data_IF_383660816931
#
_entry.id   IF_383660816931
#
_cell.length_a   1.000
_cell.length_b   1.000
_cell.length_c   1.000
_cell.angle_alpha   90.00
_cell.angle_beta   90.00
_cell.angle_gamma   90.00
#
_symmetry.space_group_name_H-M   'P 1'
#
loop_
_entity.id
_entity.type
_entity.pdbx_description
1 polymer ?
#
# COMPACT_ATOMS: atom_id res chain seq x y z
N UNK A 1 10.77 -24.48 -9.51
CA UNK A 1 11.20 -23.20 -10.30
C UNK A 1 12.77 -23.05 -10.10
N UNK A 2 13.30 -23.51 -9.12
CA UNK A 2 14.74 -23.03 -8.77
C UNK A 2 14.75 -21.68 -8.07
N UNK A 3 13.76 -21.00 -7.62
CA UNK A 3 13.69 -20.14 -6.88
C UNK A 3 14.23 -20.11 -5.41
N UNK A 4 14.55 -21.38 -4.99
CA UNK A 4 14.60 -21.84 -3.84
C UNK A 4 16.60 -22.40 -3.56
N UNK A 5 16.74 -21.79 -4.77
CA UNK A 5 18.27 -22.05 -5.14
C UNK A 5 19.30 -20.81 -4.93
N UNK A 6 19.89 -20.07 -3.89
CA UNK A 6 20.32 -19.25 -2.96
C UNK A 6 20.78 -18.14 -4.71
N UNK A 7 21.59 -18.60 -5.14
CA UNK A 7 22.63 -18.30 -6.40
C UNK A 7 21.54 -17.45 -7.28
N UNK A 8 20.75 -18.80 -7.96
CA UNK A 8 19.40 -17.93 -8.54
C UNK A 8 18.10 -17.04 -7.88
N UNK A 9 18.37 -16.84 -6.50
CA UNK A 9 17.63 -15.91 -5.89
C UNK A 9 18.28 -14.43 -6.18
N UNK A 10 19.61 -14.64 -5.53
CA UNK A 10 20.56 -13.79 -5.64
C UNK A 10 20.53 -12.93 -6.65
N UNK A 11 21.26 -13.38 -8.08
CA UNK A 11 21.44 -12.94 -8.88
C UNK A 11 19.92 -12.26 -9.81
N UNK A 12 18.45 -13.02 -9.62
CA UNK A 12 17.15 -12.08 -9.99
C UNK A 12 17.19 -10.66 -9.05
N UNK A 13 17.38 -10.75 -7.51
CA UNK A 13 17.69 -9.61 -6.60
C UNK A 13 18.51 -8.66 -6.88
N UNK A 14 19.51 -8.99 -7.67
CA UNK A 14 20.69 -8.14 -7.55
C UNK A 14 20.84 -6.77 -8.50
N UNK A 15 19.93 -6.74 -9.20
CA UNK A 15 19.53 -5.29 -10.08
C UNK A 15 17.79 -4.84 -9.67
N UNK A 16 17.21 -4.86 -9.12
CA UNK A 16 15.77 -4.76 -8.48
C UNK A 16 16.22 -3.52 -7.93
N UNK A 17 15.69 -2.25 -7.93
CA UNK A 17 15.78 -0.83 -6.94
C UNK A 17 15.15 -0.73 -6.40
N UNK A 18 14.08 -2.02 -5.73
CA UNK A 18 12.96 -2.30 -4.62
C UNK A 18 13.19 -3.28 -4.34
N UNK A 19 13.20 -4.00 -3.23
CA UNK A 19 12.55 -5.35 -2.86
C UNK A 19 10.84 -4.89 -2.12
N UNK A 20 9.69 -5.53 -2.49
CA UNK A 20 8.48 -5.52 -1.74
C UNK A 20 8.94 -6.06 -0.44
N UNK A 21 8.12 -5.34 1.10
CA UNK A 21 8.61 -5.82 2.24
C UNK A 21 7.15 -5.97 2.63
N UNK A 22 6.82 -6.30 3.97
CA UNK A 22 5.64 -6.65 4.87
C UNK A 22 6.20 -6.07 5.92
N UNK A 23 5.01 -5.43 6.57
CA UNK A 23 4.92 -5.61 7.83
C UNK A 23 3.17 -5.59 8.82
N UNK A 24 3.62 -5.80 10.15
CA UNK A 24 1.93 -6.16 10.60
C UNK A 24 1.19 -4.42 10.92
N UNK A 25 0.01 -4.09 10.79
CA UNK A 25 -0.35 -3.03 11.53
C UNK A 25 -1.38 -4.07 12.25
N UNK A 26 -1.59 -4.20 13.54
CA UNK A 26 -2.99 -4.74 14.37
C UNK A 26 -2.79 -6.20 13.97
N UNK A 27 -4.04 -6.41 13.16
CA UNK A 27 -4.39 -7.83 12.19
C UNK A 27 -4.25 -7.92 10.75
N UNK A 28 -3.89 -6.78 9.96
CA UNK A 28 -3.28 -6.26 8.92
C UNK A 28 -1.90 -6.71 8.68
N UNK A 29 -1.72 -6.76 7.26
CA UNK A 29 -0.29 -7.37 6.74
C UNK A 29 -0.29 -5.92 5.23
N UNK A 30 0.18 -5.30 5.90
CA UNK A 30 0.27 -4.29 4.61
C UNK A 30 2.18 -4.30 4.02
N UNK A 31 1.50 -4.47 2.52
CA UNK A 31 3.16 -4.74 1.81
C UNK A 31 3.44 -3.28 1.14
N UNK A 32 4.74 -2.91 1.68
CA UNK A 32 5.22 -1.98 0.33
C UNK A 32 5.60 -2.30 -0.86
N UNK A 33 5.27 -2.02 -2.21
CA UNK A 33 5.24 -1.97 -3.06
C UNK A 33 5.81 -1.53 -4.15
N UNK A 34 6.08 0.18 -3.59
CA UNK A 34 6.84 1.18 -4.00
C UNK A 34 6.95 2.23 -3.23
N UNK A 35 8.90 2.64 -2.90
CA UNK A 35 9.19 3.83 -2.21
C UNK A 35 9.21 5.24 -3.18
N UNK A 36 8.08 5.47 -3.50
CA UNK A 36 8.35 7.19 -4.15
C UNK A 36 8.65 7.84 -2.59
N UNK A 37 9.90 9.29 -3.09
CA UNK A 37 10.07 10.05 -2.02
C UNK A 37 9.44 11.72 -2.74
N UNK A 38 9.47 12.46 -1.26
CA UNK A 38 9.21 13.79 -1.54
C UNK A 38 9.96 14.54 -0.39
N UNK A 39 9.55 15.67 -0.42
CA UNK A 39 9.79 16.87 0.85
C UNK A 39 9.00 16.79 2.02
N UNK A 40 7.73 16.19 1.50
CA UNK A 40 6.74 16.28 2.54
C UNK A 40 7.15 15.25 3.83
N UNK A 41 7.13 16.24 5.03
CA UNK A 41 7.91 15.34 6.44
C UNK A 41 6.68 14.96 6.89
N UNK A 42 5.67 15.45 6.54
CA UNK A 42 4.49 14.86 7.05
C UNK A 42 3.80 13.56 7.30
N UNK A 43 4.39 13.24 5.50
CA UNK A 43 4.23 11.74 5.05
C UNK A 43 5.63 11.01 4.99
N UNK A 44 5.91 11.22 6.23
CA UNK A 44 7.61 10.31 6.54
C UNK A 44 8.03 10.35 5.03
N UNK A 45 8.48 11.90 4.13
CA UNK A 45 8.92 12.14 2.89
C UNK A 45 8.27 11.27 1.78
N UNK A 46 7.25 10.87 2.30
CA UNK A 46 6.50 9.51 1.01
C UNK A 46 6.01 10.40 0.02
N UNK A 47 5.89 10.33 -1.18
CA UNK A 47 5.51 10.80 -2.75
C UNK A 47 5.04 10.01 -3.92
N UNK A 48 4.87 10.63 -4.64
CA UNK A 48 4.62 9.86 -6.28
C UNK A 48 5.61 8.90 -6.60
N UNK A 49 4.86 7.52 -6.96
CA UNK A 49 5.52 6.09 -6.71
C UNK A 49 5.63 5.56 -5.10
N UNK A 50 5.17 5.84 -4.33
CA UNK A 50 5.17 5.15 -2.87
C UNK A 50 3.48 4.57 -2.69
N UNK A 51 4.02 3.14 -3.03
CA UNK A 51 2.52 2.52 -3.30
C UNK A 51 2.84 1.07 -1.64
N UNK A 52 1.41 0.73 -1.55
CA UNK A 52 1.22 0.11 -0.62
C UNK A 52 -0.14 -1.19 -1.17
N UNK A 53 -0.01 -2.16 -0.35
CA UNK A 53 -1.49 -2.98 -0.26
C UNK A 53 -1.70 -4.02 1.22
N UNK A 54 -2.74 -4.46 1.34
CA UNK A 54 -2.95 -4.85 1.90
C UNK A 54 -4.45 -5.79 1.65
N UNK A 55 -4.73 -7.06 2.32
CA UNK A 55 -5.87 -7.63 2.06
C UNK A 55 -7.05 -7.57 3.25
N UNK A 56 -8.45 -7.65 2.83
CA UNK A 56 -9.21 -7.02 3.95
C UNK A 56 -10.24 -7.63 4.02
N UNK A 57 -11.80 -7.87 4.41
CA UNK A 57 -12.56 -8.10 3.54
C UNK A 57 -13.78 -7.08 3.79
N UNK A 58 -14.02 -6.81 2.14
CA UNK A 58 -15.11 -5.33 2.19
C UNK A 58 -16.18 -6.04 1.34
N UNK A 59 -17.31 -5.78 2.14
CA UNK A 59 -18.55 -5.88 1.31
C UNK A 59 -18.97 -7.01 1.32
N UNK A 60 -18.40 -8.06 2.14
CA UNK A 60 -18.37 -9.79 2.62
C UNK A 60 -17.57 -10.65 1.70
N UNK A 61 -16.77 -10.02 0.42
CA UNK A 61 -15.67 -10.46 -0.10
C UNK A 61 -14.55 -10.08 0.35
N UNK A 62 -13.49 -10.85 0.09
CA UNK A 62 -12.00 -10.72 0.79
C UNK A 62 -11.45 -9.54 -0.92
N UNK A 63 -11.11 -8.96 -0.56
CA UNK A 63 -10.69 -7.72 -1.13
C UNK A 63 -8.91 -7.22 -1.15
N UNK A 64 -8.35 -7.01 -2.21
CA UNK A 64 -6.83 -6.08 -2.26
C UNK A 64 -6.80 -4.73 -1.96
N UNK A 65 -7.11 -4.30 -1.20
CA UNK A 65 -6.96 -2.70 -0.88
C UNK A 65 -5.19 -2.47 -1.88
N UNK A 66 -4.90 -1.29 -3.03
CA UNK A 66 -4.07 -1.06 -3.47
C UNK A 66 -4.12 0.58 -3.14
N UNK A 67 -3.00 1.50 -2.39
CA UNK A 67 -2.90 2.21 -2.30
C UNK A 67 -1.56 3.29 -2.93
N UNK A 68 -2.04 4.49 -3.33
CA UNK A 68 -1.29 4.96 -3.88
C UNK A 68 -0.70 6.21 -3.94
N UNK A 69 0.56 7.05 -3.21
CA UNK A 69 0.59 8.19 -3.39
C UNK A 69 1.13 9.10 -4.47
N UNK A 70 0.35 10.34 -4.73
CA UNK A 70 0.66 11.35 -5.83
C UNK A 70 0.89 12.59 -5.37
N UNK A 71 1.68 12.82 -6.06
CA UNK A 71 1.99 15.09 -5.32
C UNK A 71 0.86 15.54 -4.55
N UNK A 72 -0.17 15.30 -5.43
CA UNK A 72 -1.34 16.01 -5.18
C UNK A 72 -2.61 15.40 -4.65
N UNK A 73 -2.59 13.80 -4.64
CA UNK A 73 -3.61 13.52 -4.24
C UNK A 73 -3.10 11.69 -3.44
N UNK A 74 -4.15 11.46 -3.04
CA UNK A 74 -4.18 10.20 -2.30
C UNK A 74 -5.02 9.19 -2.88
N UNK A 75 -5.02 7.71 -3.47
CA UNK A 75 -5.60 7.15 -4.02
C UNK A 75 -5.29 5.47 -3.54
N UNK A 76 -7.18 4.97 -3.02
CA UNK A 76 -7.37 4.17 -2.19
C UNK A 76 -7.74 2.76 -3.48
N UNK A 77 -7.55 2.11 -4.14
CA UNK A 77 -8.25 1.31 -5.18
C UNK A 77 -8.43 -0.51 -4.54
N UNK A 78 -9.88 -0.47 -4.53
CA UNK A 78 -10.05 -1.88 -4.32
C UNK A 78 -10.40 -2.87 -4.94
N UNK A 79 -9.92 -4.01 -5.35
CA UNK A 79 -9.59 -5.00 -6.03
C UNK A 79 -10.76 -6.27 -5.71
N UNK A 80 -11.48 -6.81 -6.55
CA UNK A 80 -12.07 -8.68 -5.93
C UNK A 80 -12.49 -9.48 -7.12
N UNK A 81 -11.77 -10.33 -6.75
CA UNK A 81 -11.99 -11.58 -8.36
C UNK A 81 -11.27 -10.59 -9.51
N UNK A 82 -10.25 -10.04 -9.33
CA UNK A 82 -9.27 -9.32 -10.67
C UNK A 82 -10.32 -8.16 -11.02
N UNK A 83 -11.25 -7.34 -10.17
CA UNK A 83 -11.78 -6.38 -11.13
C UNK A 83 -12.06 -5.22 -10.16
N UNK A 84 -11.80 -3.93 -10.46
CA UNK A 84 -12.06 -3.22 -9.59
C UNK A 84 -13.48 -3.27 -8.91
N UNK A 85 -13.34 -2.72 -7.73
CA UNK A 85 -14.78 -2.90 -7.12
C UNK A 85 -15.39 -1.36 -6.85
N UNK A 86 -14.22 -0.42 -6.42
CA UNK A 86 -14.31 0.98 -6.63
C UNK A 86 -12.74 1.39 -6.01
N UNK A 87 -12.56 2.93 -6.57
CA UNK A 87 -11.58 3.82 -6.53
C UNK A 87 -12.21 4.72 -5.83
N UNK A 88 -11.04 5.43 -4.49
CA UNK A 88 -11.82 6.67 -3.51
C UNK A 88 -10.35 7.94 -3.55
N UNK A 89 -10.24 8.73 -3.95
CA UNK A 89 -9.48 9.61 -4.32
C UNK A 89 -9.53 10.95 -3.55
N UNK A 90 -8.73 11.42 -3.13
CA UNK A 90 -8.64 12.88 -1.77
C UNK A 90 -7.15 13.02 -1.99
N UNK A 91 -7.14 14.22 -1.51
CA UNK A 91 -5.57 15.11 -1.18
C UNK A 91 -5.22 14.77 0.21
N UNK A 92 -5.81 13.83 0.84
CA UNK A 92 -4.96 13.34 2.06
C UNK A 92 -5.11 11.48 2.46
N UNK A 93 -4.23 11.12 3.03
CA UNK A 93 -4.28 9.65 3.53
C UNK A 93 -5.73 9.71 4.67
N UNK A 94 -6.11 10.85 5.43
CA UNK A 94 -7.36 10.77 6.86
C UNK A 94 -8.29 10.82 5.64
N UNK A 95 -8.37 11.48 4.45
CA UNK A 95 -9.67 12.40 4.05
C UNK A 95 -10.19 10.84 3.04
N UNK A 96 -9.10 10.31 2.41
CA UNK A 96 -9.46 9.07 1.83
C UNK A 96 -10.19 8.09 2.38
N UNK A 97 -9.65 7.86 3.43
CA UNK A 97 -9.72 6.78 4.84
C UNK A 97 -11.19 7.11 5.05
N UNK A 98 -11.47 8.38 5.12
CA UNK A 98 -12.85 8.99 5.50
C UNK A 98 -13.58 8.38 4.93
N UNK A 99 -13.26 8.53 3.87
CA UNK A 99 -14.68 8.10 2.36
C UNK A 99 -14.59 6.64 1.85
N UNK A 100 -13.45 5.92 2.67
CA UNK A 100 -13.72 4.52 2.51
C UNK A 100 -14.78 4.23 3.48
N UNK A 101 -14.73 4.71 4.41
CA UNK A 101 -15.80 4.35 5.64
C UNK A 101 -15.68 3.05 6.82
N UNK A 102 -14.25 2.21 6.26
CA UNK A 102 -14.30 1.45 7.12
C UNK A 102 -12.53 1.43 7.58
N UNK A 103 -12.60 0.30 9.19
CA UNK A 103 -10.87 0.51 9.48
C UNK A 103 -10.85 1.69 9.89
N UNK A 104 -11.93 2.47 10.84
CA UNK A 104 -11.75 3.69 11.23
C UNK A 104 -11.16 3.79 12.71
N UNK A 105 -10.91 2.65 13.18
CA UNK A 105 -9.90 2.57 14.45
C UNK A 105 -8.58 2.80 14.19
N UNK A 106 -7.96 2.88 12.54
CA UNK A 106 -7.01 3.56 12.28
C UNK A 106 -6.62 4.55 11.86
N UNK A 107 -5.37 5.27 11.92
CA UNK A 107 -5.15 6.73 11.29
C UNK A 107 -5.14 6.36 9.58
N UNK A 108 -5.30 7.06 8.97
CA UNK A 108 -4.77 7.13 7.58
C UNK A 108 -3.31 7.07 7.00
N UNK A 109 -2.99 7.80 8.08
CA UNK A 109 -1.02 7.34 7.41
C UNK A 109 -0.62 6.07 8.16
N UNK A 110 -1.52 5.38 9.39
CA UNK A 110 -0.93 4.40 9.43
C UNK A 110 -1.30 3.29 8.45
N UNK A 111 -2.82 3.12 7.43
CA UNK A 111 -3.11 2.26 6.98
C UNK A 111 -2.28 2.41 5.32
N UNK A 112 -1.74 3.65 5.14
CA UNK A 112 -1.27 3.51 3.87
C UNK A 112 0.66 3.33 4.47
N UNK A 113 0.94 3.36 5.54
CA UNK A 113 2.29 2.41 6.40
C UNK A 113 3.28 3.63 6.24
N UNK A 114 3.08 4.98 6.73
CA UNK A 114 3.88 5.94 6.59
C UNK A 114 3.94 6.19 8.38
N UNK A 115 3.34 5.80 9.25
CA UNK A 115 3.54 5.92 10.17
C UNK A 115 3.24 4.57 11.15
N UNK A 116 4.58 3.92 11.84
CA UNK A 116 4.46 2.70 12.83
C UNK A 116 4.47 3.00 14.22
#
# INVERSE_FOLDING_TARGET
>A
MGFDIPIISEALLKDLPFRAFLFPLGKLNIWVLGIGKSNKNEWNFAGTGYKTSFIYTYRKKRCVFVQELEDDYCQVTIYSENEICNIYVDNNPELVWKEVAILQQYEGKELFGLEN
#
